data_IF_336554178940
#
_entry.id   IF_336554178940
#
_cell.length_a   1.000
_cell.length_b   1.000
_cell.length_c   1.000
_cell.angle_alpha   90.00
_cell.angle_beta   90.00
_cell.angle_gamma   90.00
#
_symmetry.space_group_name_H-M   'P 1'
#
loop_
_entity.id
_entity.type
_entity.pdbx_description
1 polymer ?
#
# COMPACT_ATOMS: atom_id res chain seq x y z
N UNK A 1 -6.87 4.96 -56.83
CA UNK A 1 -7.70 4.36 -56.02
C UNK A 1 -7.25 3.16 -55.72
N UNK A 2 -7.02 2.33 -54.45
CA UNK A 2 -7.30 1.64 -54.17
C UNK A 2 -6.96 1.31 -52.68
N UNK A 3 -7.60 0.80 -52.03
CA UNK A 3 -8.03 0.41 -50.68
C UNK A 3 -7.38 0.29 -49.28
N UNK A 4 -7.31 1.29 -48.30
CA UNK A 4 -6.60 0.62 -47.10
C UNK A 4 -6.82 -0.66 -46.88
N UNK A 5 -5.27 -1.36 -46.36
CA UNK A 5 -5.43 -2.60 -46.00
C UNK A 5 -5.42 -2.30 -44.17
N UNK A 6 -5.92 -2.61 -43.71
CA UNK A 6 -5.78 -2.88 -41.88
C UNK A 6 -4.29 -2.91 -41.42
N UNK A 7 -3.88 -2.13 -40.71
CA UNK A 7 -2.39 -2.13 -40.26
C UNK A 7 -3.14 -2.94 -38.63
N UNK A 8 -3.01 -4.03 -38.35
CA UNK A 8 -3.03 -4.83 -36.77
C UNK A 8 -1.62 -3.79 -35.67
N UNK A 9 -2.50 -3.60 -35.20
CA UNK A 9 -2.01 -2.23 -33.58
C UNK A 9 -1.12 -2.98 -33.10
N UNK A 10 0.63 -2.26 -33.69
CA UNK A 10 1.61 -2.89 -33.30
C UNK A 10 2.07 -1.66 -31.79
N UNK A 11 1.99 -2.27 -30.78
CA UNK A 11 1.83 -1.53 -29.53
C UNK A 11 3.57 -1.32 -30.04
N UNK A 12 3.11 0.04 -29.57
CA UNK A 12 4.86 0.49 -29.48
C UNK A 12 5.67 0.84 -28.06
N UNK A 13 6.54 0.05 -27.70
CA UNK A 13 7.77 -0.27 -26.71
C UNK A 13 8.35 1.09 -27.07
N UNK A 14 8.39 2.06 -25.95
CA UNK A 14 8.79 3.19 -25.50
C UNK A 14 10.73 2.83 -25.07
N UNK A 15 11.72 2.50 -25.95
CA UNK A 15 12.92 1.96 -25.50
C UNK A 15 13.41 0.87 -25.44
N UNK A 16 13.22 0.29 -26.63
CA UNK A 16 13.95 -1.16 -26.01
C UNK A 16 15.49 -0.77 -26.29
N UNK A 17 15.84 -1.27 -25.31
CA UNK A 17 17.55 -1.50 -25.29
C UNK A 17 17.44 -2.79 -25.44
N UNK A 18 18.40 -3.12 -26.38
CA UNK A 18 18.16 -4.80 -26.77
C UNK A 18 19.26 -5.47 -25.88
N UNK A 19 19.43 -6.95 -25.33
CA UNK A 19 20.03 -7.02 -24.47
C UNK A 19 21.38 -7.82 -25.19
N UNK A 20 21.27 -7.81 -26.54
CA UNK A 20 22.71 -7.94 -27.62
C UNK A 20 23.27 -6.55 -27.14
N UNK A 21 23.02 -5.30 -27.14
CA UNK A 21 23.72 -4.38 -27.11
C UNK A 21 24.63 -4.33 -26.09
N UNK A 22 23.70 -5.08 -24.76
CA UNK A 22 24.60 -4.82 -23.02
C UNK A 22 25.15 -5.89 -23.37
N UNK A 23 24.72 -6.91 -23.87
CA UNK A 23 25.68 -8.13 -24.30
C UNK A 23 26.91 -7.90 -24.80
N UNK A 24 27.13 -7.55 -26.37
CA UNK A 24 28.41 -6.81 -26.95
C UNK A 24 29.41 -6.30 -25.84
N UNK A 25 28.70 -5.25 -25.00
CA UNK A 25 29.93 -4.64 -24.24
C UNK A 25 30.07 -5.45 -22.78
N UNK A 26 29.24 -6.44 -22.07
CA UNK A 26 29.46 -6.74 -21.22
C UNK A 26 30.71 -8.45 -21.28
N UNK A 27 30.23 -8.60 -22.40
CA UNK A 27 31.45 -9.96 -23.12
C UNK A 27 32.77 -9.15 -23.38
N UNK A 28 33.06 -7.80 -23.94
CA UNK A 28 34.17 -7.33 -23.80
C UNK A 28 34.83 -6.85 -23.16
N UNK A 29 34.21 -6.69 -21.74
CA UNK A 29 34.61 -6.62 -20.68
C UNK A 29 35.02 -7.36 -19.46
N UNK A 30 34.05 -8.46 -19.14
CA UNK A 30 34.12 -9.61 -18.16
C UNK A 30 33.75 -11.05 -18.66
N UNK A 31 33.71 -11.49 -19.21
CA UNK A 31 33.19 -12.59 -20.02
C UNK A 31 32.17 -13.61 -19.70
N UNK A 32 31.60 -14.50 -20.15
CA UNK A 32 29.92 -14.96 -20.28
C UNK A 32 30.15 -15.64 -18.60
N UNK A 33 28.74 -15.13 -18.10
CA UNK A 33 28.19 -15.95 -17.19
C UNK A 33 26.70 -16.88 -17.40
N UNK A 34 26.90 -17.93 -17.31
CA UNK A 34 25.78 -18.49 -17.87
C UNK A 34 24.70 -18.95 -16.80
N UNK A 35 23.35 -19.56 -17.51
CA UNK A 35 22.03 -19.49 -16.70
C UNK A 35 22.41 -20.77 -15.25
N UNK A 36 23.36 -21.34 -15.95
CA UNK A 36 23.28 -22.69 -14.77
C UNK A 36 24.33 -22.11 -13.39
N UNK A 37 24.47 -21.33 -13.31
CA UNK A 37 25.42 -21.13 -12.55
C UNK A 37 24.06 -19.75 -11.23
N UNK A 38 23.60 -19.08 -12.00
CA UNK A 38 22.23 -18.71 -11.28
C UNK A 38 21.30 -19.85 -10.45
N UNK A 39 20.98 -20.39 -10.97
CA UNK A 39 19.97 -21.73 -10.90
C UNK A 39 20.83 -22.55 -9.26
N UNK A 40 22.07 -22.73 -9.62
CA UNK A 40 22.92 -23.31 -8.49
C UNK A 40 23.35 -22.62 -7.47
N UNK A 41 23.18 -21.37 -7.44
CA UNK A 41 22.83 -20.57 -6.35
C UNK A 41 21.51 -19.93 -5.74
N UNK A 42 20.49 -19.89 -6.18
CA UNK A 42 19.23 -20.10 -6.21
C UNK A 42 18.70 -21.40 -5.42
N UNK A 43 19.03 -22.50 -6.06
CA UNK A 43 18.68 -23.69 -5.09
C UNK A 43 19.66 -24.02 -3.63
N UNK A 44 20.55 -23.14 -3.50
CA UNK A 44 21.07 -24.19 -2.53
C UNK A 44 20.23 -23.12 -1.33
N UNK A 45 19.76 -21.80 -1.40
CA UNK A 45 19.24 -21.09 -0.70
C UNK A 45 18.42 -21.35 0.11
N UNK A 46 17.13 -22.51 -0.98
CA UNK A 46 16.04 -23.01 -0.39
C UNK A 46 15.70 -24.41 -0.16
N UNK A 47 16.74 -25.10 0.73
CA UNK A 47 16.69 -26.35 1.57
C UNK A 47 17.16 -26.20 2.40
N UNK A 48 16.08 -25.84 3.41
CA UNK A 48 15.86 -25.94 5.28
C UNK A 48 13.94 -25.12 5.56
N UNK A 49 13.08 -26.39 5.25
CA UNK A 49 11.75 -26.07 5.66
C UNK A 49 11.26 -27.31 6.80
N UNK A 50 10.92 -26.82 8.10
CA UNK A 50 10.95 -27.77 8.65
C UNK A 50 10.34 -28.17 10.07
N UNK A 51 9.31 -27.03 10.50
CA UNK A 51 7.89 -27.56 11.43
C UNK A 51 7.15 -25.98 11.85
N UNK A 52 6.07 -26.89 12.18
CA UNK A 52 5.02 -25.80 13.00
C UNK A 52 4.53 -26.50 14.25
N UNK A 53 4.47 -26.24 15.46
CA UNK A 53 2.92 -25.78 15.81
C UNK A 53 2.45 -24.53 16.67
N UNK A 54 1.69 -23.83 16.44
CA UNK A 54 0.55 -24.26 17.08
C UNK A 54 0.33 -23.59 18.98
N UNK A 55 -0.49 -22.89 18.54
CA UNK A 55 -1.43 -21.87 19.85
C UNK A 55 -2.24 -21.31 19.49
N UNK A 56 -3.88 -21.86 20.21
CA UNK A 56 -4.82 -21.08 20.50
C UNK A 56 -4.61 -20.41 21.42
N UNK A 57 -5.32 -19.03 21.83
CA UNK A 57 -5.33 -18.23 22.72
C UNK A 57 -6.51 -17.10 22.82
N UNK A 58 -7.70 -17.20 23.14
CA UNK A 58 -8.65 -16.62 23.49
C UNK A 58 -8.45 -15.80 24.73
N UNK A 59 -8.40 -14.76 24.40
CA UNK A 59 -8.44 -13.47 25.44
C UNK A 59 -9.51 -12.62 25.63
N UNK A 60 -10.97 -13.22 25.64
CA UNK A 60 -11.48 -11.97 25.90
C UNK A 60 -11.92 -11.32 27.03
N UNK A 61 -10.71 -9.93 27.15
CA UNK A 61 -10.88 -8.76 27.45
C UNK A 61 -11.65 -8.36 27.94
N UNK A 62 -12.31 -7.92 29.70
CA UNK A 62 -13.56 -7.92 30.00
C UNK A 62 -13.87 -5.83 29.32
N UNK A 63 -14.77 -6.24 28.42
CA UNK A 63 -15.35 -5.02 28.08
C UNK A 63 -15.72 -4.13 29.02
N UNK A 64 -15.24 -3.40 29.26
CA UNK A 64 -15.52 -2.33 30.32
C UNK A 64 -16.31 -1.42 29.77
N UNK A 65 -17.72 -0.87 30.55
CA UNK A 65 -19.01 -0.42 29.72
C UNK A 65 -17.94 1.23 29.74
N UNK A 66 -17.23 1.54 28.91
CA UNK A 66 -16.46 3.15 28.75
C UNK A 66 -18.34 3.87 28.25
N UNK A 67 -18.87 4.48 29.02
CA UNK A 67 -19.71 5.05 29.24
C UNK A 67 -18.99 6.37 27.68
N UNK A 68 -18.88 6.16 26.53
CA UNK A 68 -18.23 7.45 25.45
C UNK A 68 -18.11 8.27 25.94
N UNK A 69 -19.03 8.82 26.66
CA UNK A 69 -19.53 10.79 26.74
C UNK A 69 -18.39 11.11 28.45
N UNK A 70 -17.72 9.88 29.02
CA UNK A 70 -16.92 10.24 30.07
C UNK A 70 -15.69 10.16 29.65
N UNK A 71 -14.97 10.25 28.89
CA UNK A 71 -14.22 10.72 27.91
C UNK A 71 -13.86 11.94 27.26
N UNK A 72 -13.41 12.76 28.02
CA UNK A 72 -12.93 14.34 27.60
C UNK A 72 -12.36 14.59 25.94
N UNK A 73 -11.48 13.91 25.61
CA UNK A 73 -10.94 13.52 24.68
C UNK A 73 -11.63 12.93 23.53
N UNK A 74 -12.99 12.50 23.14
CA UNK A 74 -14.03 11.97 22.32
C UNK A 74 -13.96 13.57 21.60
N UNK A 75 -14.93 14.47 22.59
CA UNK A 75 -15.33 15.75 21.90
C UNK A 75 -14.52 16.60 21.33
N UNK A 76 -12.53 16.66 22.11
CA UNK A 76 -11.81 17.49 22.04
C UNK A 76 -11.31 16.94 20.02
N UNK A 77 -11.57 15.80 19.96
CA UNK A 77 -11.54 15.26 18.27
C UNK A 77 -12.45 15.49 17.35
N UNK A 78 -13.46 16.30 17.80
CA UNK A 78 -15.00 16.21 17.35
C UNK A 78 -15.68 14.82 17.16
N UNK A 79 -15.39 13.91 18.05
CA UNK A 79 -16.05 12.52 17.76
C UNK A 79 -17.73 12.97 18.46
N UNK A 80 -18.44 12.96 17.57
CA UNK A 80 -19.72 13.03 17.89
C UNK A 80 -20.61 11.61 17.48
N UNK A 81 -22.08 11.43 18.64
CA UNK A 81 -22.97 10.39 18.44
C UNK A 81 -22.94 9.69 17.09
N UNK A 82 -22.80 10.38 16.23
CA UNK A 82 -23.12 11.06 14.55
C UNK A 82 -22.26 10.30 14.19
N UNK A 83 -20.67 10.74 14.42
CA UNK A 83 -20.10 10.16 13.79
C UNK A 83 -19.61 8.59 14.10
N UNK A 84 -19.93 8.46 15.73
CA UNK A 84 -20.07 6.61 16.45
C UNK A 84 -21.00 5.91 15.32
N UNK A 85 -22.37 6.34 15.48
CA UNK A 85 -23.38 5.82 14.64
C UNK A 85 -23.48 5.62 13.12
N UNK A 86 -22.87 6.45 12.32
CA UNK A 86 -23.15 6.63 10.86
C UNK A 86 -21.63 6.06 10.51
N UNK A 87 -20.28 6.13 10.98
CA UNK A 87 -19.33 6.11 10.69
C UNK A 87 -18.58 5.01 10.92
N UNK A 88 -18.03 4.89 12.39
CA UNK A 88 -17.30 3.87 13.21
C UNK A 88 -18.24 2.69 13.22
N UNK A 89 -19.37 2.65 13.90
CA UNK A 89 -20.45 1.22 14.26
C UNK A 89 -19.94 0.34 12.86
N UNK A 90 -20.25 1.09 11.58
CA UNK A 90 -20.57 0.50 10.60
C UNK A 90 -18.67 -0.94 10.54
N UNK A 91 -18.12 0.42 10.01
CA UNK A 91 -16.96 -0.12 9.96
C UNK A 91 -16.43 -1.18 10.76
N UNK A 92 -16.89 -1.24 12.14
CA UNK A 92 -16.45 -2.19 12.58
C UNK A 92 -17.47 -3.45 12.23
N UNK A 93 -19.05 -3.12 12.13
CA UNK A 93 -19.87 -4.42 12.13
C UNK A 93 -19.63 -5.27 11.00
N UNK A 94 -19.13 -4.21 9.38
CA UNK A 94 -19.48 -4.85 8.22
C UNK A 94 -18.00 -4.90 7.65
N UNK A 95 -17.35 -4.32 8.48
CA UNK A 95 -15.01 -4.27 7.92
C UNK A 95 -15.10 -3.58 6.57
N UNK A 96 -16.07 -2.53 6.25
CA UNK A 96 -16.09 -1.53 5.35
C UNK A 96 -16.30 -0.39 5.64
N UNK A 97 -15.81 0.49 5.21
CA UNK A 97 -16.02 1.81 4.85
C UNK A 97 -17.20 1.95 4.55
N UNK A 98 -18.15 3.02 5.68
CA UNK A 98 -19.22 3.24 5.80
C UNK A 98 -19.97 3.97 4.45
N UNK A 99 -21.17 3.67 3.98
CA UNK A 99 -21.87 4.18 2.56
C UNK A 99 -22.98 5.18 2.87
N UNK A 100 -22.63 6.40 2.19
CA UNK A 100 -23.32 6.95 1.84
C UNK A 100 -23.80 7.94 0.74
N UNK A 101 -24.95 8.40 0.69
CA UNK A 101 -25.64 8.99 -0.57
C UNK A 101 -25.75 10.54 -0.66
N UNK A 102 -26.31 11.23 -1.77
CA UNK A 102 -26.19 12.57 -1.73
C UNK A 102 -24.53 13.40 -1.99
N UNK A 103 -24.72 14.30 -2.07
CA UNK A 103 -23.49 15.21 -2.49
C UNK A 103 -23.67 15.91 -1.06
N UNK A 104 -22.07 16.48 -0.83
CA UNK A 104 -21.64 16.54 1.10
C UNK A 104 -21.74 18.22 0.51
N UNK A 105 -23.27 18.81 0.71
CA UNK A 105 -23.89 20.35 0.85
C UNK A 105 -22.82 21.10 2.24
N UNK A 106 -21.98 20.56 3.22
CA UNK A 106 -21.59 21.27 3.98
C UNK A 106 -20.54 22.43 3.50
N UNK A 107 -20.06 23.33 4.25
CA UNK A 107 -19.89 24.35 3.88
C UNK A 107 -17.95 23.73 3.81
N UNK A 108 -17.12 25.49 2.36
CA UNK A 108 -16.11 24.35 2.76
C UNK A 108 -15.01 24.71 3.71
N UNK A 109 -14.43 24.10 4.24
CA UNK A 109 -13.33 24.01 5.73
C UNK A 109 -13.25 25.49 5.85
N UNK A 110 -12.56 26.32 4.99
CA UNK A 110 -12.06 27.72 5.07
C UNK A 110 -13.20 29.31 5.21
N UNK A 111 -14.29 28.11 4.78
CA UNK A 111 -15.40 29.22 5.16
C UNK A 111 -16.63 28.93 5.89
N UNK A 112 -16.31 27.73 6.86
CA UNK A 112 -17.17 27.07 7.98
C UNK A 112 -17.23 27.98 9.56
N UNK A 113 -17.78 28.30 9.28
CA UNK A 113 -17.79 28.69 10.68
C UNK A 113 -17.92 27.74 12.46
N UNK A 114 -17.93 26.49 11.85
CA UNK A 114 -17.25 25.44 12.77
C UNK A 114 -15.98 25.17 12.29
N UNK A 115 -14.64 25.28 13.63
CA UNK A 115 -13.56 25.10 13.48
C UNK A 115 -13.34 23.27 12.60
N UNK A 116 -13.35 23.09 11.45
CA UNK A 116 -13.29 21.74 11.31
C UNK A 116 -11.91 21.32 11.55
N UNK A 117 -11.63 20.11 11.36
CA UNK A 117 -9.97 19.06 11.85
C UNK A 117 -8.91 19.22 10.88
N UNK A 118 -8.08 19.02 10.86
CA UNK A 118 -6.89 19.41 9.93
C UNK A 118 -7.01 18.65 8.28
N UNK A 119 -7.65 17.59 8.74
CA UNK A 119 -7.65 16.61 7.67
C UNK A 119 -9.24 16.89 6.52
N UNK A 120 -10.05 17.99 6.83
CA UNK A 120 -10.82 18.54 6.25
C UNK A 120 -10.13 19.73 5.14
N UNK A 121 -9.37 19.81 5.42
CA UNK A 121 -8.96 21.20 4.10
C UNK A 121 -8.53 20.55 3.13
N UNK A 122 -7.79 18.98 3.56
CA UNK A 122 -6.87 18.50 2.19
C UNK A 122 -7.77 17.55 1.78
N UNK A 123 -7.99 18.06 0.49
CA UNK A 123 -8.67 17.07 -0.93
C UNK A 123 -7.74 16.37 -1.44
N UNK A 124 -8.60 14.73 -1.66
CA UNK A 124 -7.74 13.60 -2.02
C UNK A 124 -7.87 13.99 -3.98
N UNK A 125 -6.91 14.24 -4.47
CA UNK A 125 -6.67 14.03 -5.99
C UNK A 125 -6.58 12.73 -6.40
N UNK A 126 -7.57 13.00 -7.67
CA UNK A 126 -7.98 11.88 -8.78
C UNK A 126 -7.31 11.85 -9.90
N UNK A 127 -6.88 10.95 -10.55
CA UNK A 127 -6.18 11.18 -12.17
C UNK A 127 -7.36 10.72 -12.83
N UNK A 128 -7.42 11.75 -13.82
CA UNK A 128 -8.19 12.03 -14.90
C UNK A 128 -7.69 12.13 -16.77
N UNK A 129 -8.05 11.41 -17.00
CA UNK A 129 -7.10 11.24 -18.69
C UNK A 129 -5.57 11.04 -19.17
N UNK A 130 -5.06 11.25 -18.23
CA UNK A 130 -3.92 11.49 -18.33
C UNK A 130 -2.95 9.90 -18.06
N UNK A 131 -3.84 9.89 -17.29
CA UNK A 131 -3.29 8.29 -16.63
C UNK A 131 -4.95 7.20 -15.95
N UNK A 132 -5.31 6.42 -16.17
CA UNK A 132 -6.41 6.33 -15.61
C UNK A 132 -5.87 5.59 -14.33
N UNK A 133 -7.16 5.23 -13.53
CA UNK A 133 -7.23 4.65 -11.84
C UNK A 133 -7.31 3.83 -11.74
N UNK A 134 -6.82 2.65 -10.74
CA UNK A 134 -6.34 1.31 -10.84
C UNK A 134 -8.19 1.24 -9.83
N UNK A 135 -8.41 -0.35 -10.25
CA UNK A 135 -9.29 -0.86 -9.57
C UNK A 135 -8.66 -1.45 -8.31
N UNK A 136 -9.15 -1.42 -6.84
CA UNK A 136 -8.16 -1.38 -6.02
C UNK A 136 -9.04 -3.02 -5.12
N UNK A 137 -10.20 -3.87 -5.99
CA UNK A 137 -10.50 -4.69 -5.94
C UNK A 137 -10.34 -5.58 -6.96
N UNK A 138 -10.18 -5.16 -8.19
CA UNK A 138 -9.83 -5.97 -9.18
C UNK A 138 -8.28 -6.59 -9.43
N UNK A 139 -7.81 -5.55 -9.28
CA UNK A 139 -6.53 -5.09 -9.56
C UNK A 139 -5.29 -5.48 -8.55
N UNK A 140 -5.74 -5.59 -7.21
CA UNK A 140 -5.63 -5.84 -6.21
C UNK A 140 -4.16 -6.15 -5.80
N UNK A 141 -3.50 -7.30 -6.69
CA UNK A 141 -2.09 -8.08 -6.85
C UNK A 141 -0.87 -6.98 -7.29
N UNK A 142 -1.36 -5.91 -7.97
CA UNK A 142 -0.54 -5.02 -8.55
C UNK A 142 -0.08 -3.37 -7.58
N UNK A 143 -1.18 -4.13 -6.35
CA UNK A 143 -0.91 -3.02 -5.26
C UNK A 143 0.19 -3.16 -4.21
N UNK A 144 0.43 -2.46 -3.23
CA UNK A 144 1.24 -2.91 -1.67
C UNK A 144 0.82 -2.08 -1.09
N UNK A 145 0.88 -2.09 -0.03
CA UNK A 145 0.85 -1.65 1.65
C UNK A 145 2.22 -1.06 2.04
N UNK A 146 3.18 -2.09 1.92
CA UNK A 146 4.46 -2.19 2.60
C UNK A 146 4.78 -0.88 2.92
N UNK A 147 5.44 -0.97 3.79
CA UNK A 147 5.99 0.36 4.53
C UNK A 147 7.54 -0.34 5.14
N UNK A 148 8.50 0.21 4.72
CA UNK A 148 9.64 -0.18 4.71
C UNK A 148 9.75 1.22 6.36
N UNK A 149 10.48 0.86 7.55
CA UNK A 149 10.85 2.22 8.12
C UNK A 149 12.13 1.71 8.79
N UNK A 150 13.26 3.16 8.82
CA UNK A 150 14.49 2.98 9.06
C UNK A 150 14.94 3.76 8.17
N UNK A 151 16.14 4.19 8.24
CA UNK A 151 16.74 5.06 7.51
C UNK A 151 17.42 4.90 5.28
N UNK A 152 16.94 5.46 4.65
CA UNK A 152 17.46 5.46 3.28
C UNK A 152 18.46 5.59 3.17
N UNK A 153 19.12 4.54 2.19
CA UNK A 153 20.67 4.24 2.24
C UNK A 153 20.46 5.11 0.54
N UNK A 154 22.00 5.44 0.27
CA UNK A 154 22.71 5.79 -0.69
C UNK A 154 21.97 4.86 -2.00
N UNK A 155 20.98 5.49 -2.76
CA UNK A 155 21.05 4.41 -4.10
C UNK A 155 21.98 4.68 -5.03
N UNK A 156 23.15 5.11 -4.95
CA UNK A 156 24.15 4.77 -6.33
C UNK A 156 25.23 4.20 -5.67
N UNK A 157 25.33 3.56 -4.17
CA UNK A 157 26.33 2.78 -3.36
C UNK A 157 25.50 1.58 -2.80
N UNK A 158 25.39 0.30 -3.29
CA UNK A 158 25.06 -0.71 -2.92
C UNK A 158 26.07 -1.16 -1.48
N UNK A 159 25.51 -0.66 -0.40
CA UNK A 159 25.36 -1.03 0.84
C UNK A 159 25.04 -2.27 1.35
N UNK A 160 25.33 -2.82 2.04
CA UNK A 160 25.08 -4.14 3.03
C UNK A 160 23.54 -3.54 4.01
N UNK A 161 23.68 -2.02 4.45
CA UNK A 161 23.03 -1.67 5.59
C UNK A 161 21.39 -1.62 4.84
N UNK A 162 21.10 -2.04 3.65
CA UNK A 162 19.50 -2.08 3.40
C UNK A 162 18.66 -3.34 3.97
N UNK A 163 19.51 -3.80 4.68
CA UNK A 163 18.76 -4.87 5.66
C UNK A 163 18.63 -4.52 6.82
N UNK A 164 18.63 -3.51 7.84
CA UNK A 164 18.56 -2.78 9.04
C UNK A 164 17.32 -2.23 8.92
N UNK A 165 16.19 -2.11 8.06
CA UNK A 165 14.84 -2.02 8.08
C UNK A 165 13.72 -2.55 8.29
N UNK A 166 13.11 -2.34 9.15
CA UNK A 166 12.00 -2.71 9.90
C UNK A 166 11.23 -2.62 8.42
N UNK A 167 10.42 -3.99 7.63
CA UNK A 167 9.53 -4.15 7.00
C UNK A 167 8.09 -4.50 7.40
N UNK A 168 6.90 -3.11 7.11
CA UNK A 168 5.99 -3.95 8.07
C UNK A 168 4.92 -3.71 6.42
N UNK A 169 3.73 -4.50 6.79
CA UNK A 169 3.11 -5.50 5.62
C UNK A 169 1.65 -4.31 5.25
N UNK A 170 1.45 -3.24 6.28
CA UNK A 170 1.09 -2.25 6.08
C UNK A 170 1.02 -1.17 7.17
N UNK A 171 0.11 -0.10 7.22
CA UNK A 171 0.76 1.23 7.72
C UNK A 171 0.11 1.38 9.08
N UNK A 172 -1.18 0.65 9.30
CA UNK A 172 -1.80 0.77 10.52
C UNK A 172 -1.33 -0.53 11.80
N UNK A 173 -1.20 0.09 12.48
CA UNK A 173 -0.75 -0.73 13.77
C UNK A 173 -2.16 -0.58 14.62
N UNK A 174 -2.19 -1.97 15.67
CA UNK A 174 -3.08 -2.00 16.31
C UNK A 174 -2.29 -1.91 17.80
N UNK A 175 -2.52 -2.23 19.14
CA UNK A 175 -2.22 -1.63 20.50
C UNK A 175 -1.33 -3.50 20.63
N UNK A 176 -1.57 -4.26 20.07
CA UNK A 176 -0.58 -5.40 20.09
C UNK A 176 0.34 -5.43 18.95
N UNK A 177 0.31 -4.57 18.00
CA UNK A 177 1.46 -4.94 17.03
C UNK A 177 2.28 -3.71 17.59
N UNK A 178 2.21 -2.84 18.63
CA UNK A 178 2.94 -2.09 19.54
C UNK A 178 3.88 -2.96 20.96
N UNK A 179 3.12 -3.88 20.84
CA UNK A 179 3.78 -4.25 22.14
C UNK A 179 4.29 -5.52 21.54
N UNK A 180 6.30 -4.63 21.54
CA UNK A 180 6.86 -5.65 21.45
C UNK A 180 7.92 -5.98 22.50
#
# INVERSE_FOLDING_TARGET
MQIAHSRNHKKLTINRIYLDQIRKDDVLNHGAVTNEYLIKRELKQLKLIGKRPGGDGKDHGRLRDIHLDSDRRLPLFSYTPDTFSLILVPMIIDKKEALGSMGNDAALACLSDYSPLLYSYFQQLFAQVTNPPIDPFREQIVMSLRCPIGPETNLLEPEFELESRILLDQPVLSLVDFQV
#
